data_IF_185605289962
#
_entry.id   IF_185605289962
#
_cell.length_a   1.000
_cell.length_b   1.000
_cell.length_c   1.000
_cell.angle_alpha   90.00
_cell.angle_beta   90.00
_cell.angle_gamma   90.00
#
_symmetry.space_group_name_H-M   'P 1'
#
loop_
_entity.id
_entity.type
_entity.pdbx_description
1 polymer ?
#
# COMPACT_ATOMS: atom_id res chain seq x y z
N UNK A 1 -0.14 3.00 -27.27
CA UNK A 1 -0.08 1.46 -27.06
C UNK A 1 0.74 1.08 -25.83
N UNK A 2 1.96 1.38 -25.03
CA UNK A 2 2.65 1.35 -23.80
C UNK A 2 1.77 1.30 -22.74
N UNK A 3 0.59 1.92 -22.77
CA UNK A 3 -0.35 2.43 -21.33
C UNK A 3 -1.80 1.61 -21.40
N UNK A 4 -1.57 0.81 -22.27
CA UNK A 4 -2.82 0.01 -22.48
C UNK A 4 -2.62 -1.40 -22.17
N UNK A 5 -1.67 -2.19 -22.92
CA UNK A 5 -0.48 -3.26 -22.17
C UNK A 5 0.14 -2.94 -20.85
N UNK A 6 0.25 -1.97 -19.78
CA UNK A 6 0.77 -2.09 -18.62
C UNK A 6 -0.50 -1.95 -17.86
N UNK A 7 -1.49 -1.28 -18.30
CA UNK A 7 -2.89 -0.91 -17.51
C UNK A 7 -3.56 -2.96 -17.45
N UNK A 8 -3.34 -3.35 -18.94
CA UNK A 8 -3.77 -5.04 -19.04
C UNK A 8 -2.87 -5.91 -17.94
N UNK A 9 -1.51 -5.77 -17.40
CA UNK A 9 -1.12 -6.06 -17.01
C UNK A 9 -1.60 -5.93 -15.41
N UNK A 10 -1.53 -5.09 -14.90
CA UNK A 10 -1.91 -4.77 -13.90
C UNK A 10 -3.29 -4.91 -13.52
N UNK A 11 -4.28 -5.30 -14.17
CA UNK A 11 -5.46 -5.86 -14.59
C UNK A 11 -5.32 -7.47 -13.95
N UNK A 12 -4.65 -7.96 -15.35
CA UNK A 12 -4.64 -9.56 -15.27
C UNK A 12 -3.93 -9.73 -13.83
N UNK A 13 -2.70 -8.87 -12.90
CA UNK A 13 -2.54 -9.11 -11.64
C UNK A 13 -3.25 -9.53 -10.89
N UNK A 14 -4.06 -8.46 -10.74
CA UNK A 14 -5.39 -7.92 -9.61
C UNK A 14 -6.08 -9.13 -9.92
N UNK A 15 -6.53 -10.25 -10.80
CA UNK A 15 -7.34 -11.20 -11.27
C UNK A 15 -7.00 -12.19 -10.43
N UNK A 16 -5.52 -12.07 -10.46
CA UNK A 16 -4.80 -13.57 -10.14
C UNK A 16 -4.58 -13.82 -8.92
N UNK A 17 -4.51 -12.24 -8.60
CA UNK A 17 -4.27 -12.17 -6.91
C UNK A 17 -5.68 -12.18 -5.80
N UNK A 18 -6.61 -12.16 -6.80
CA UNK A 18 -8.36 -12.15 -6.29
C UNK A 18 -9.07 -13.57 -6.47
N UNK A 19 -9.49 -14.68 -5.35
CA UNK A 19 -10.53 -15.75 -5.46
C UNK A 19 -11.74 -15.19 -6.28
N UNK A 20 -12.05 -13.96 -5.58
CA UNK A 20 -12.80 -13.50 -6.61
C UNK A 20 -12.41 -12.38 -7.53
N UNK A 21 -12.53 -12.48 -8.79
CA UNK A 21 -12.38 -11.06 -10.00
C UNK A 21 -12.95 -9.98 -9.69
N UNK A 22 -12.42 -8.93 -9.78
CA UNK A 22 -13.17 -7.55 -9.57
C UNK A 22 -13.96 -7.95 -10.96
N UNK A 23 -15.87 -7.40 -10.33
CA UNK A 23 -16.20 -7.07 -11.90
C UNK A 23 -16.27 -5.79 -12.41
N UNK A 24 -15.03 -5.70 -13.85
CA UNK A 24 -15.10 -4.68 -14.15
C UNK A 24 -16.38 -4.89 -15.60
N UNK A 25 -16.84 -5.73 -15.98
CA UNK A 25 -17.52 -5.29 -16.42
C UNK A 25 -19.23 -4.53 -16.02
N UNK A 26 -19.33 -4.62 -14.47
CA UNK A 26 -20.52 -3.87 -14.07
C UNK A 26 -19.72 -2.49 -13.76
N UNK A 27 -18.49 -2.13 -13.61
CA UNK A 27 -17.32 -1.32 -13.46
C UNK A 27 -16.72 -0.64 -14.29
N UNK A 28 -17.48 -0.69 -15.51
CA UNK A 28 -16.72 0.10 -17.09
C UNK A 28 -15.94 1.87 -16.44
N UNK A 29 -16.67 2.47 -15.28
CA UNK A 29 -16.10 3.65 -14.85
C UNK A 29 -13.99 3.32 -13.73
N UNK A 30 -14.68 2.28 -13.32
CA UNK A 30 -13.25 2.21 -12.14
C UNK A 30 -12.40 1.71 -13.26
N UNK A 31 -12.20 0.86 -14.56
CA UNK A 31 -11.49 0.65 -15.97
C UNK A 31 -10.71 1.48 -16.44
N UNK A 32 -11.26 2.26 -16.47
CA UNK A 32 -11.05 3.70 -17.66
C UNK A 32 -10.32 4.87 -16.43
N UNK A 33 -10.78 5.18 -15.28
CA UNK A 33 -10.32 5.47 -14.11
C UNK A 33 -8.71 5.02 -14.01
N UNK A 34 -8.78 4.16 -14.11
CA UNK A 34 -7.31 3.03 -13.44
C UNK A 34 -6.44 3.12 -14.71
N UNK A 35 -7.02 3.44 -15.90
CA UNK A 35 -5.78 3.44 -16.99
C UNK A 35 -5.13 5.33 -17.05
N UNK A 36 -6.49 5.77 -16.71
CA UNK A 36 -6.19 7.33 -16.65
C UNK A 36 -5.08 7.80 -15.56
N UNK A 37 -5.37 7.03 -14.03
CA UNK A 37 -4.29 7.07 -12.71
C UNK A 37 -3.18 6.52 -13.32
N UNK A 38 -3.12 5.26 -13.72
CA UNK A 38 -1.66 4.97 -14.22
C UNK A 38 -0.97 5.48 -15.24
N UNK A 39 -1.66 5.99 -16.30
CA UNK A 39 -0.83 7.09 -16.93
C UNK A 39 -0.30 8.17 -16.23
N UNK A 40 -1.17 8.71 -15.52
CA UNK A 40 -1.49 10.43 -14.82
C UNK A 40 -0.02 9.85 -13.86
N UNK A 41 -0.07 8.90 -13.08
CA UNK A 41 0.96 8.92 -12.12
C UNK A 41 2.12 8.72 -12.61
N UNK A 42 2.07 8.08 -14.04
CA UNK A 42 3.60 7.64 -14.74
C UNK A 42 3.98 8.76 -15.23
N UNK A 43 3.09 9.47 -15.35
CA UNK A 43 3.71 10.81 -16.66
C UNK A 43 3.52 12.20 -15.51
N UNK A 44 2.81 12.61 -14.88
CA UNK A 44 2.74 13.46 -14.17
C UNK A 44 3.58 13.59 -12.89
N UNK A 45 3.89 12.50 -12.49
CA UNK A 45 4.74 12.31 -11.01
C UNK A 45 6.02 11.45 -11.05
N UNK A 46 6.35 11.82 -12.12
CA UNK A 46 8.22 10.95 -12.08
C UNK A 46 8.65 11.03 -11.42
N UNK A 47 8.80 9.74 -10.16
CA UNK A 47 9.75 9.85 -9.52
C UNK A 47 10.54 8.86 -9.82
N UNK A 48 11.58 9.81 -9.82
CA UNK A 48 13.12 8.74 -9.94
C UNK A 48 13.88 8.01 -9.28
N UNK A 49 13.46 6.64 -8.92
CA UNK A 49 14.16 5.96 -8.73
C UNK A 49 15.94 5.19 -9.19
N UNK A 50 15.95 6.40 -10.25
CA UNK A 50 17.22 5.46 -11.19
C UNK A 50 18.14 5.37 -10.33
N UNK A 51 18.68 5.98 -9.11
CA UNK A 51 19.49 6.13 -8.53
C UNK A 51 19.48 4.56 -7.68
N UNK A 52 18.65 3.19 -7.27
CA UNK A 52 18.44 2.55 -6.99
C UNK A 52 18.04 1.04 -8.20
N UNK A 53 18.37 1.64 -9.23
CA UNK A 53 17.90 0.58 -10.41
C UNK A 53 19.38 0.12 -10.96
N UNK A 54 19.85 -0.63 -11.66
CA UNK A 54 20.85 -1.33 -12.12
C UNK A 54 21.82 -2.04 -11.20
N UNK A 55 21.68 -2.27 -9.64
CA UNK A 55 22.72 -1.96 -8.94
C UNK A 55 21.59 -3.10 -7.31
N UNK A 56 22.54 -3.85 -6.96
CA UNK A 56 22.19 -4.80 -5.63
C UNK A 56 22.37 -3.06 -4.70
N UNK A 57 20.84 -3.40 -3.99
CA UNK A 57 20.74 -2.41 -3.04
C UNK A 57 20.43 -3.11 -1.59
N UNK A 58 21.14 -2.36 -0.48
CA UNK A 58 21.07 -2.00 0.95
C UNK A 58 19.73 -2.65 1.11
N UNK A 59 19.94 -3.44 2.61
CA UNK A 59 18.31 -3.20 3.05
C UNK A 59 17.38 -1.95 3.32
N UNK A 60 18.80 -1.01 3.83
CA UNK A 60 18.28 0.35 4.33
C UNK A 60 17.84 0.84 3.00
N UNK A 61 17.95 0.57 1.94
CA UNK A 61 17.91 1.28 0.69
C UNK A 61 16.80 1.11 0.29
N UNK A 62 16.38 -0.48 0.54
CA UNK A 62 14.86 -0.79 -0.20
C UNK A 62 13.66 -0.68 0.66
N UNK A 63 13.53 -0.16 2.18
CA UNK A 63 12.66 0.21 2.75
C UNK A 63 13.03 2.06 2.86
N UNK A 64 14.00 2.66 2.39
CA UNK A 64 14.04 4.12 1.45
C UNK A 64 13.26 3.81 0.07
N UNK A 65 13.17 2.68 -0.50
CA UNK A 65 12.46 2.51 -1.78
C UNK A 65 10.72 2.43 -1.54
N UNK A 66 10.50 2.22 -0.59
CA UNK A 66 8.99 1.66 0.04
C UNK A 66 8.85 3.19 0.68
N UNK A 67 9.31 3.81 1.53
CA UNK A 67 8.61 4.76 2.01
C UNK A 67 8.82 5.58 0.99
N UNK A 68 9.36 5.89 0.05
CA UNK A 68 9.32 6.49 -0.92
C UNK A 68 7.57 6.50 -2.19
N UNK A 69 7.69 5.23 -2.23
CA UNK A 69 6.61 5.00 -2.92
C UNK A 69 5.25 5.01 -1.73
N UNK A 70 5.16 5.04 -0.58
CA UNK A 70 4.34 5.51 0.15
C UNK A 70 3.88 6.66 0.33
N UNK A 71 4.96 7.88 -0.06
CA UNK A 71 4.98 9.71 0.11
C UNK A 71 4.36 9.39 -0.74
N UNK A 72 4.46 8.84 -2.24
CA UNK A 72 3.19 9.07 -3.34
C UNK A 72 1.94 8.74 -3.00
N UNK A 73 2.14 7.49 -2.78
CA UNK A 73 0.47 7.28 -2.08
C UNK A 73 -0.17 7.96 -1.77
N UNK A 74 0.24 8.84 -0.56
CA UNK A 74 -0.42 9.45 0.21
C UNK A 74 -0.54 10.41 -0.55
N UNK A 75 0.39 10.93 -1.49
CA UNK A 75 0.03 12.50 -2.23
C UNK A 75 -1.29 12.27 -2.88
N UNK A 76 -1.39 10.94 -3.68
CA UNK A 76 -2.19 10.79 -4.69
C UNK A 76 -3.77 10.47 -3.81
N UNK A 77 -3.72 9.90 -2.49
CA UNK A 77 -4.91 9.71 -1.53
C UNK A 77 -5.42 11.07 -1.35
N UNK A 78 -4.83 11.43 -0.30
CA UNK A 78 -5.01 12.79 0.28
C UNK A 78 -4.91 13.65 -0.42
N UNK A 79 -4.32 13.81 -1.35
CA UNK A 79 -4.62 15.78 -2.37
C UNK A 79 -4.76 15.22 -3.97
N UNK A 80 -4.64 14.22 -4.24
CA UNK A 80 -5.16 13.90 -5.86
C UNK A 80 -6.58 13.15 -6.15
N UNK A 81 -7.12 13.08 -5.28
CA UNK A 81 -8.45 12.65 -5.36
C UNK A 81 -8.64 10.97 -5.32
N UNK A 82 -7.24 10.22 -4.78
CA UNK A 82 -7.31 9.05 -4.98
C UNK A 82 -8.23 8.50 -3.86
N UNK A 83 -8.62 9.25 -2.74
CA UNK A 83 -9.24 8.96 -1.49
C UNK A 83 -10.61 8.30 -1.92
N UNK A 84 -11.44 8.73 -3.34
CA UNK A 84 -12.58 8.34 -3.66
C UNK A 84 -13.17 6.70 -3.96
N UNK A 85 -11.59 6.39 -4.43
CA UNK A 85 -11.69 4.55 -4.75
C UNK A 85 -11.88 4.14 -3.52
N UNK A 86 -11.32 4.71 -2.23
CA UNK A 86 -11.89 4.12 -0.99
C UNK A 86 -13.32 3.92 -0.25
N UNK A 87 -14.11 4.53 -1.10
CA UNK A 87 -15.67 4.87 -1.25
C UNK A 87 -16.18 4.18 -1.92
N UNK A 88 -17.61 3.59 -1.72
CA UNK A 88 -18.56 3.28 -2.31
C UNK A 88 -19.63 4.31 -2.99
N UNK A 89 -20.31 4.00 -4.01
CA UNK A 89 -21.42 4.85 -4.25
C UNK A 89 -22.79 5.52 -3.03
N UNK A 90 -22.62 4.52 -2.18
CA UNK A 90 -23.27 4.75 -0.96
C UNK A 90 -22.75 5.60 0.46
N UNK A 91 -21.34 6.31 -0.12
CA UNK A 91 -20.51 6.70 0.80
C UNK A 91 -20.13 6.15 2.28
N UNK A 92 -20.09 4.75 1.81
CA UNK A 92 -19.53 3.75 2.80
C UNK A 92 -18.04 3.43 2.64
N UNK A 93 -17.28 2.87 3.33
CA UNK A 93 -15.74 2.39 3.23
C UNK A 93 -15.67 1.02 2.62
N UNK A 94 -15.07 1.07 1.71
CA UNK A 94 -15.06 -0.11 0.21
C UNK A 94 -13.98 -1.21 1.90
N UNK A 95 -13.98 -2.22 1.42
CA UNK A 95 -13.39 -3.35 2.10
C UNK A 95 -11.81 -3.34 2.30
N UNK A 96 -10.88 -3.72 3.44
CA UNK A 96 -9.49 -3.21 3.46
C UNK A 96 -9.06 -3.85 2.07
N UNK A 97 -9.31 -4.89 1.07
CA UNK A 97 -8.70 -5.33 0.03
C UNK A 97 -8.37 -4.43 -1.04
N UNK A 98 -9.75 -3.26 -0.96
CA UNK A 98 -9.89 -1.80 -1.70
C UNK A 98 -8.22 -1.19 -1.86
N UNK A 99 -7.85 -0.71 -0.78
CA UNK A 99 -6.97 -0.32 -0.08
C UNK A 99 -5.58 -1.04 -0.68
N UNK A 100 -5.26 -2.58 -0.15
CA UNK A 100 -4.24 -2.78 -0.32
C UNK A 100 -4.41 -3.23 -2.15
N UNK A 101 -5.29 -3.52 -3.10
CA UNK A 101 -5.56 -3.43 -4.24
C UNK A 101 -4.64 -1.74 -4.87
N UNK A 102 -5.28 -0.53 -4.18
CA UNK A 102 -4.76 0.26 -4.96
C UNK A 102 -3.44 0.95 -4.48
N UNK A 103 -2.72 0.50 -3.26
CA UNK A 103 -1.36 0.79 -2.63
C UNK A 103 -0.15 -0.73 -4.19
N UNK A 104 -0.79 -1.69 -4.48
CA UNK A 104 -0.11 -2.50 -5.01
C UNK A 104 -0.45 -1.50 -6.44
N UNK A 105 -1.22 -1.20 -6.97
CA UNK A 105 -1.05 -0.58 -8.25
C UNK A 105 0.07 0.84 -8.53
N UNK A 106 0.00 0.88 -7.27
CA UNK A 106 0.96 2.13 -7.13
C UNK A 106 2.13 1.79 -7.20
N UNK A 107 2.52 1.18 -6.07
CA UNK A 107 3.77 0.56 -5.97
C UNK A 107 4.25 -0.55 -7.62
N UNK A 108 3.67 -1.08 -7.78
CA UNK A 108 3.66 -2.03 -9.34
C UNK A 108 4.68 -1.02 -10.45
N UNK A 109 3.57 0.56 -10.28
CA UNK A 109 4.04 1.33 -11.36
C UNK A 109 5.55 1.69 -11.66
N UNK A 110 5.71 2.19 -10.15
CA UNK A 110 7.28 1.85 -9.83
C UNK A 110 7.95 1.22 -9.43
N UNK A 111 8.07 0.22 -9.15
CA UNK A 111 8.66 -1.09 -9.24
C UNK A 111 9.08 -1.16 -10.86
N UNK A 112 7.89 -1.61 -11.08
CA UNK A 112 8.39 -1.47 -12.44
C UNK A 112 9.41 -0.88 -13.52
N UNK A 113 8.91 0.30 -13.37
CA UNK A 113 9.67 2.02 -13.95
C UNK A 113 11.27 1.43 -13.62
N UNK A 114 11.64 0.68 -12.49
CA UNK A 114 12.92 0.83 -11.15
C UNK A 114 13.34 -0.48 -11.65
N UNK A 115 13.59 -1.64 -11.88
CA UNK A 115 13.15 -2.89 -11.74
C UNK A 115 13.32 -4.03 -10.44
N UNK A 116 13.00 -3.62 -9.52
CA UNK A 116 12.66 -3.78 -8.26
C UNK A 116 11.28 -4.83 -8.48
N UNK A 117 11.33 -6.33 -7.62
CA UNK A 117 10.45 -7.17 -7.69
C UNK A 117 9.34 -6.25 -6.61
N UNK A 118 7.95 -6.98 -6.80
CA UNK A 118 6.86 -7.04 -5.99
C UNK A 118 5.99 -7.83 -6.18
N UNK A 119 6.11 -8.64 -4.97
CA UNK A 119 5.18 -9.66 -4.59
C UNK A 119 3.86 -9.47 -3.83
N UNK A 120 2.73 -9.38 -4.48
CA UNK A 120 1.14 -9.02 -3.61
C UNK A 120 1.05 -10.79 -2.87
N UNK A 121 0.22 -10.62 -1.70
CA UNK A 121 -0.33 -11.40 -0.84
C UNK A 121 0.56 -12.89 -0.62
N UNK A 122 1.64 -12.37 -0.82
CA UNK A 122 3.12 -13.21 -0.49
C UNK A 122 2.61 -14.39 0.90
N UNK A 123 2.25 -15.68 0.50
CA UNK A 123 2.17 -16.35 1.15
C UNK A 123 2.98 -17.25 1.99
N UNK A 124 4.11 -17.09 2.98
CA UNK A 124 4.99 -17.65 3.58
C UNK A 124 4.43 -19.15 4.60
N UNK A 125 3.32 -19.58 4.88
CA UNK A 125 2.37 -20.46 5.43
C UNK A 125 1.74 -19.81 6.69
N UNK A 126 1.52 -18.38 6.68
CA UNK A 126 1.08 -18.02 7.68
C UNK A 126 -0.03 -17.50 7.24
N UNK A 127 -0.86 -17.20 6.05
CA UNK A 127 -1.11 -16.18 5.38
C UNK A 127 -0.59 -15.42 4.92
N UNK A 128 -1.42 -14.71 3.68
CA UNK A 128 -1.05 -13.89 2.70
C UNK A 128 -0.31 -12.51 3.94
N UNK A 129 0.35 -11.80 3.34
CA UNK A 129 1.05 -10.64 3.54
C UNK A 129 0.47 -9.99 2.34
N UNK A 130 -0.53 -8.78 3.04
CA UNK A 130 -0.61 -7.35 2.13
C UNK A 130 0.21 -7.28 0.47
N UNK A 131 1.57 -7.20 1.25
CA UNK A 131 3.20 -6.42 0.50
C UNK A 131 4.26 -7.41 0.58
N UNK A 132 5.05 -7.64 0.01
CA UNK A 132 6.41 -7.41 0.04
C UNK A 132 7.27 -7.07 -1.11
N UNK A 133 8.18 -6.36 -0.78
CA UNK A 133 8.58 -5.45 -1.65
C UNK A 133 9.91 -6.11 -1.13
N UNK A 134 11.27 -6.80 -1.98
CA UNK A 134 12.74 -7.68 -2.03
C UNK A 134 13.74 -7.26 -3.70
N UNK A 135 15.00 -7.31 -3.04
CA UNK A 135 15.86 -7.21 -4.25
C UNK A 135 17.02 -8.34 -3.69
N UNK A 136 16.43 -9.40 -4.26
CA UNK A 136 16.83 -10.73 -3.67
C UNK A 136 16.59 -11.55 -2.16
N UNK A 137 17.53 -11.89 -1.94
CA UNK A 137 17.20 -13.15 -0.59
C UNK A 137 17.03 -12.03 0.76
N UNK A 138 18.72 -11.23 0.42
CA UNK A 138 18.98 -10.46 1.75
C UNK A 138 18.19 -9.37 2.09
N UNK A 139 17.29 -9.12 1.21
CA UNK A 139 16.73 -7.49 1.31
C UNK A 139 15.41 -7.68 1.05
N UNK A 140 14.62 -7.87 2.31
CA UNK A 140 12.83 -7.99 2.31
C UNK A 140 12.35 -6.97 3.16
N UNK A 141 11.52 -6.31 2.78
CA UNK A 141 10.14 -5.36 3.54
C UNK A 141 9.32 -5.66 3.25
N UNK A 142 8.47 -6.21 4.33
CA UNK A 142 6.95 -6.23 4.59
C UNK A 142 6.31 -5.26 4.80
N UNK A 143 4.83 -5.31 3.92
CA UNK A 143 3.59 -3.51 4.50
C UNK A 143 2.67 -4.31 4.35
N UNK A 144 2.28 -3.83 5.73
CA UNK A 144 0.87 -4.26 6.14
C UNK A 144 -0.14 -3.39 6.29
N UNK A 145 -1.63 -3.60 5.53
CA UNK A 145 -2.38 -2.92 5.45
C UNK A 145 -3.72 -2.76 6.77
N UNK A 146 -3.97 -1.59 7.19
CA UNK A 146 -5.25 -1.95 7.96
C UNK A 146 -5.99 -0.56 7.72
N UNK A 147 -7.71 -0.89 7.37
CA UNK A 147 -8.08 0.26 7.62
C UNK A 147 -8.35 0.79 8.94
N UNK A 148 -8.30 1.89 9.07
CA UNK A 148 -8.63 2.71 10.45
C UNK A 148 -10.36 1.96 11.17
N UNK A 149 -11.22 1.41 10.09
CA UNK A 149 -12.43 1.09 10.63
C UNK A 149 -12.20 -0.46 11.11
N UNK A 150 -10.95 -1.21 10.98
CA UNK A 150 -10.91 -2.55 11.48
C UNK A 150 -10.67 -2.49 13.26
N UNK A 151 -11.47 -3.53 13.20
CA UNK A 151 -11.46 -3.84 15.17
C UNK A 151 -9.91 -4.38 15.61
N UNK A 152 -9.31 -5.03 14.86
CA UNK A 152 -8.17 -5.78 15.15
C UNK A 152 -7.14 -4.89 14.37
N UNK A 153 -7.32 -3.76 14.44
CA UNK A 153 -6.11 -3.00 14.23
C UNK A 153 -5.06 -2.68 15.38
N UNK A 154 -4.78 -2.82 16.60
CA UNK A 154 -4.06 -2.62 17.51
C UNK A 154 -2.94 -4.00 17.15
N UNK A 155 -3.85 -5.39 17.28
CA UNK A 155 -3.19 -6.15 17.34
C UNK A 155 -2.65 -6.80 15.88
N UNK A 156 -2.91 -6.10 15.05
CA UNK A 156 -2.68 -5.94 13.34
C UNK A 156 -1.07 -5.78 13.71
N UNK A 157 -0.44 -4.52 14.10
CA UNK A 157 0.98 -3.62 14.27
C UNK A 157 1.30 -4.64 15.72
N UNK A 158 1.07 -5.51 16.64
CA UNK A 158 1.55 -6.12 17.49
C UNK A 158 1.86 -7.31 17.62
N UNK A 159 1.19 -7.81 16.63
CA UNK A 159 1.01 -9.57 16.47
C UNK A 159 1.34 -10.16 14.99
N UNK A 160 0.31 -9.41 13.91
CA UNK A 160 0.44 -9.99 12.92
C UNK A 160 1.34 -9.64 12.12
N UNK A 161 2.46 -8.32 12.13
CA UNK A 161 2.95 -7.67 11.43
C UNK A 161 4.54 -8.55 11.88
N UNK A 162 4.44 -8.83 13.07
CA UNK A 162 5.65 -9.64 13.32
C UNK A 162 5.86 -10.95 13.21
N UNK A 163 4.73 -11.41 12.56
CA UNK A 163 4.22 -12.81 12.26
C UNK A 163 5.23 -12.66 11.16
N UNK A 164 4.28 -11.46 10.12
CA UNK A 164 5.04 -11.87 8.94
C UNK A 164 6.32 -11.33 8.57
N UNK A 165 6.75 -10.03 9.34
CA UNK A 165 8.39 -10.28 9.23
C UNK A 165 9.22 -11.74 9.50
N UNK A 166 8.99 -12.25 10.51
CA UNK A 166 9.56 -13.90 11.37
C UNK A 166 9.20 -14.66 9.82
N UNK A 167 8.00 -14.63 8.85
CA UNK A 167 7.94 -16.04 8.39
C UNK A 167 8.61 -15.50 6.66
N UNK A 168 9.07 -14.33 6.52
CA UNK A 168 10.42 -13.77 5.57
C UNK A 168 11.63 -13.48 6.10
N UNK A 169 11.87 -14.30 7.00
CA UNK A 169 13.08 -13.49 7.33
C UNK A 169 13.97 -12.18 7.13
N UNK A 170 12.78 -11.04 7.78
CA UNK A 170 13.04 -10.20 7.92
C UNK A 170 12.86 -9.14 9.35
N UNK A 171 13.74 -8.10 9.77
CA UNK A 171 13.36 -7.36 10.61
C UNK A 171 12.67 -5.99 10.07
N UNK A 172 12.60 -5.82 8.74
CA UNK A 172 12.24 -5.00 8.26
C UNK A 172 10.42 -4.48 7.89
N UNK A 173 9.65 -4.38 8.45
CA UNK A 173 8.37 -4.08 8.50
C UNK A 173 7.75 -2.83 8.49
N UNK A 174 6.39 -2.10 7.95
CA UNK A 174 5.92 -1.11 7.73
C UNK A 174 4.26 -1.01 7.85
N UNK A 175 4.05 -1.00 8.78
CA UNK A 175 2.53 -0.78 9.37
C UNK A 175 1.86 0.21 8.59
N UNK A 176 0.84 -0.05 8.00
CA UNK A 176 -0.10 1.27 7.12
C UNK A 176 -1.49 1.11 7.52
N UNK A 177 -1.63 2.35 8.14
CA UNK A 177 -3.07 2.62 8.38
C UNK A 177 -3.95 3.87 7.54
N UNK A 178 -4.58 3.19 6.49
CA UNK A 178 -5.62 4.07 6.06
C UNK A 178 -6.69 4.08 6.42
N UNK A 179 -6.76 5.56 7.01
CA UNK A 179 -8.01 6.52 7.67
C UNK A 179 -9.25 6.67 6.90
N UNK A 180 -10.33 5.66 6.88
CA UNK A 180 -11.35 6.21 6.04
C UNK A 180 -13.10 6.34 7.13
N UNK A 181 -12.38 7.22 8.50
CA UNK A 181 -13.06 7.04 9.58
C UNK A 181 -12.76 6.59 10.34
N UNK A 182 -14.07 6.81 12.02
CA UNK A 182 -13.75 5.67 12.85
C UNK A 182 -12.13 5.35 13.72
N UNK A 183 -11.15 5.91 13.24
CA UNK A 183 -10.25 5.67 14.26
C UNK A 183 -9.84 6.11 15.79
N UNK A 184 -10.49 7.08 16.24
CA UNK A 184 -10.73 7.11 17.68
C UNK A 184 -9.79 6.91 18.50
N UNK A 185 -9.35 5.87 19.21
CA UNK A 185 -7.92 6.22 20.18
C UNK A 185 -7.38 5.04 19.84
N UNK A 186 -7.67 4.17 18.33
CA UNK A 186 -6.79 3.15 18.14
C UNK A 186 -5.41 3.65 17.52
N UNK A 187 -5.32 4.47 17.07
CA UNK A 187 -4.20 4.94 16.65
C UNK A 187 -2.97 5.19 17.52
N UNK A 188 -3.40 6.22 18.74
CA UNK A 188 -2.63 5.83 19.97
C UNK A 188 -2.12 5.01 20.56
N UNK A 189 -3.19 3.44 20.82
CA UNK A 189 -2.74 2.46 20.92
C UNK A 189 -1.83 1.68 20.27
N UNK A 190 -1.62 2.04 18.77
CA UNK A 190 -1.04 1.44 17.65
C UNK A 190 0.59 2.16 18.70
N UNK A 191 0.57 3.52 18.40
CA UNK A 191 1.92 4.43 18.44
C UNK A 191 2.19 4.08 20.15
N UNK A 192 1.86 3.22 21.33
CA UNK A 192 1.98 2.85 22.30
C UNK A 192 2.41 1.80 22.21
N UNK A 193 1.94 0.84 21.32
CA UNK A 193 2.88 -0.48 21.17
C UNK A 193 4.09 -0.34 20.76
N UNK A 194 3.68 0.47 19.58
CA UNK A 194 5.30 1.17 19.06
C UNK A 194 6.82 1.45 20.06
N UNK A 195 5.80 2.35 20.97
CA UNK A 195 6.64 2.75 21.38
C UNK A 195 7.61 2.14 22.89
N UNK A 196 6.50 0.90 23.18
CA UNK A 196 6.89 -0.32 23.93
C UNK A 196 7.87 -1.07 23.50
N UNK A 197 7.80 -1.51 22.18
CA UNK A 197 8.88 -2.47 21.12
C UNK A 197 9.98 -1.58 21.27
N UNK A 198 10.38 -0.21 20.99
CA UNK A 198 11.22 0.50 21.07
C UNK A 198 11.70 0.32 22.56
N UNK A 199 11.44 0.52 23.34
CA UNK A 199 11.98 0.61 25.00
C UNK A 199 12.77 -0.82 25.27
N UNK A 200 11.45 -1.85 24.63
CA UNK A 200 12.08 -3.55 25.03
C UNK A 200 13.08 -3.63 23.73
N UNK A 201 13.53 -3.69 22.43
CA UNK A 201 14.17 -4.35 21.65
C UNK A 201 14.64 -3.53 21.26
N UNK A 202 14.66 -2.11 21.45
CA UNK A 202 15.48 -0.79 20.74
C UNK A 202 15.43 -0.58 19.26
N UNK A 203 14.05 -1.16 18.97
CA UNK A 203 13.78 -1.04 17.22
C UNK A 203 12.30 -1.73 17.30
N UNK A 204 11.49 -1.04 16.38
CA UNK A 204 10.54 -0.67 15.81
C UNK A 204 9.92 -0.76 14.73
N UNK A 205 8.67 -1.39 13.86
CA UNK A 205 8.53 -1.02 12.49
C UNK A 205 7.88 0.21 12.44
N UNK A 206 8.01 0.74 11.10
CA UNK A 206 7.22 2.19 11.13
C UNK A 206 5.96 2.18 10.75
N UNK A 207 5.02 3.23 11.31
CA UNK A 207 3.93 3.06 10.97
C UNK A 207 3.47 4.41 9.84
N UNK A 208 3.01 4.38 8.85
CA UNK A 208 2.23 5.25 8.08
C UNK A 208 0.96 5.33 8.20
N UNK A 209 0.10 6.83 8.60
CA UNK A 209 -0.79 6.93 8.26
C UNK A 209 -1.35 8.04 7.21
N UNK A 210 -2.66 7.43 6.50
CA UNK A 210 -2.80 8.20 5.05
C UNK A 210 -4.52 8.39 5.56
N UNK A 211 -4.45 9.60 5.56
CA UNK A 211 -5.69 10.26 5.32
C UNK A 211 -6.66 10.08 4.63
N UNK A 212 -7.36 8.96 4.29
CA UNK A 212 -8.52 8.56 3.06
C UNK A 212 -9.90 9.04 3.46
N UNK A 213 -10.14 9.61 4.03
CA UNK A 213 -11.37 10.42 4.62
C UNK A 213 -11.91 11.23 3.02
N UNK A 214 -13.26 11.28 3.43
CA UNK A 214 -13.90 11.97 2.17
C UNK A 214 -13.98 13.40 2.29
N UNK A 215 -13.45 13.70 1.19
CA UNK A 215 -13.12 15.19 1.18
C UNK A 215 -14.20 16.32 0.31
N UNK A 216 -14.61 17.19 1.11
CA UNK A 216 -15.39 18.09 0.36
C UNK A 216 -14.87 18.96 -1.34
N UNK A 217 -15.63 19.12 -1.77
CA UNK A 217 -14.91 20.04 -3.03
C UNK A 217 -14.57 20.99 -2.61
N UNK A 218 -13.46 21.37 -3.68
CA UNK A 218 -12.70 22.95 -3.67
C UNK A 218 -13.56 24.06 -3.45
N UNK A 219 -15.15 23.77 -4.25
CA UNK A 219 -15.76 24.80 -4.24
C UNK A 219 -16.68 25.20 -2.69
N UNK A 220 -16.79 24.47 -2.25
CA UNK A 220 -16.99 24.42 -0.68
C UNK A 220 -16.38 24.14 0.82
N UNK A 221 -15.06 24.65 0.42
CA UNK A 221 -13.92 25.30 1.25
C UNK A 221 -13.82 27.06 1.26
N UNK A 222 -15.11 27.18 2.50
CA UNK A 222 -15.23 28.40 2.37
C UNK A 222 -13.56 28.64 3.78
#
# INVERSE_FOLDING_TARGET
MRSKEAFQQVMDMIREVSPTPYDFSSDRNGEAFWTELLKSVSQSHPFDLSNYSGRKLTSKEVIEVVHKILEQFQELVEHKGLWKELWDENGKPRKEKASQRLLFAVAYSYCKANNLDLTPEADSGNGPVDFKMSQGYDSKVVVEVKLSTNTTLVHGYEKQLEIYKRADDTDLGIFLIMDVGGIGKKYADVQKVRREFLAEYGQASDIWFIDGNQKASASKRH
#
